data_IF_051942075778
#
_entry.id   IF_051942075778
#
_cell.length_a   1.000
_cell.length_b   1.000
_cell.length_c   1.000
_cell.angle_alpha   90.00
_cell.angle_beta   90.00
_cell.angle_gamma   90.00
#
_symmetry.space_group_name_H-M   'P 1'
#
loop_
_entity.id
_entity.type
_entity.pdbx_description
1 polymer ?
#
# COMPACT_ATOMS: atom_id res chain seq x y z
N UNK A 1 -13.84 -17.13 -2.22
CA UNK A 1 -13.26 -17.43 -1.33
C UNK A 1 -12.10 -16.20 -1.20
N UNK A 2 -12.37 -14.86 -0.43
CA UNK A 2 -11.25 -14.17 -0.60
C UNK A 2 -10.28 -14.52 0.15
N UNK A 3 -8.72 -14.34 -0.15
CA UNK A 3 -7.45 -15.25 0.81
C UNK A 3 -7.10 -13.51 1.32
N UNK A 4 -7.30 -13.54 2.41
CA UNK A 4 -6.36 -12.26 3.37
C UNK A 4 -5.10 -12.24 3.75
N UNK A 5 -4.02 -11.99 3.38
CA UNK A 5 -2.49 -11.79 3.49
C UNK A 5 -2.09 -10.29 4.36
N UNK A 6 -1.61 -10.76 5.70
CA UNK A 6 -1.36 -10.05 6.71
C UNK A 6 0.54 -9.86 6.59
N UNK A 7 1.01 -8.81 6.12
CA UNK A 7 2.84 -8.94 6.19
C UNK A 7 3.16 -8.11 6.90
N UNK A 8 4.62 -7.39 7.67
CA UNK A 8 4.64 -6.63 8.17
C UNK A 8 6.21 -6.12 7.44
N UNK A 9 6.48 -6.48 6.57
CA UNK A 9 8.16 -6.43 5.80
C UNK A 9 7.43 -6.41 4.21
N UNK A 10 8.27 -4.98 3.39
CA UNK A 10 8.43 -5.25 2.45
C UNK A 10 8.81 -6.63 1.61
N UNK A 11 9.76 -6.99 2.02
CA UNK A 11 10.74 -8.16 1.56
C UNK A 11 9.77 -9.28 1.52
N UNK A 12 8.97 -9.14 2.55
CA UNK A 12 7.83 -10.60 2.18
C UNK A 12 6.83 -10.35 1.69
N UNK A 13 6.52 -8.94 1.28
CA UNK A 13 5.25 -8.33 0.97
C UNK A 13 5.48 -8.71 -0.79
N UNK A 14 6.83 -8.39 -1.35
CA UNK A 14 7.59 -9.14 -2.62
C UNK A 14 7.25 -10.45 -2.83
N UNK A 15 7.76 -11.58 -2.21
CA UNK A 15 7.66 -13.08 -2.10
C UNK A 15 6.09 -12.93 -2.42
N UNK A 16 4.53 -12.28 -1.85
CA UNK A 16 3.75 -12.54 -1.41
C UNK A 16 3.26 -12.44 -2.81
N UNK A 17 3.72 -11.18 -3.33
CA UNK A 17 3.33 -10.98 -4.85
C UNK A 17 3.73 -11.12 -6.02
N UNK A 18 5.30 -12.06 -5.96
CA UNK A 18 5.90 -12.58 -7.02
C UNK A 18 4.73 -13.86 -7.27
N UNK A 19 4.32 -14.62 -6.34
CA UNK A 19 3.86 -15.90 -6.55
C UNK A 19 2.32 -15.77 -6.10
N UNK A 20 1.49 -15.18 -5.71
CA UNK A 20 -0.62 -14.75 -5.67
C UNK A 20 -0.31 -13.11 -6.71
N UNK A 21 -1.70 -13.43 -6.70
CA UNK A 21 -2.42 -12.23 -7.30
C UNK A 21 -3.35 -11.53 -6.13
N UNK A 22 -3.30 -10.54 -5.86
CA UNK A 22 -4.35 -9.86 -5.35
C UNK A 22 -5.42 -8.49 -6.08
N UNK A 23 -6.73 -9.07 -5.23
CA UNK A 23 -7.26 -7.84 -6.00
C UNK A 23 -7.69 -6.87 -5.26
N UNK A 24 -6.96 -6.45 -4.30
CA UNK A 24 -6.64 -5.02 -3.52
C UNK A 24 -5.32 -5.39 -2.56
N UNK A 25 -4.72 -4.28 -2.57
CA UNK A 25 -3.46 -4.09 -1.61
C UNK A 25 -3.96 -2.79 -0.68
N UNK A 26 -3.90 -2.96 0.43
CA UNK A 26 -3.82 -1.94 1.49
C UNK A 26 -2.70 -1.91 1.98
N UNK A 27 -1.85 -0.68 1.85
CA UNK A 27 -0.52 -0.12 2.49
C UNK A 27 -0.41 0.51 3.76
N UNK A 28 0.02 0.39 4.68
CA UNK A 28 0.59 1.23 5.45
C UNK A 28 1.90 2.11 5.12
N UNK A 29 1.61 3.21 4.83
CA UNK A 29 2.47 4.46 4.22
C UNK A 29 3.79 4.21 5.14
N UNK A 30 3.08 4.25 6.66
CA UNK A 30 4.01 4.74 8.10
C UNK A 30 5.04 3.53 8.04
N UNK A 31 4.96 2.60 7.37
CA UNK A 31 5.22 1.17 7.59
C UNK A 31 7.18 1.52 6.98
N UNK A 32 8.48 0.50 8.24
CA UNK A 32 9.69 0.61 7.66
C UNK A 32 10.03 2.39 6.99
N UNK A 33 9.65 3.10 7.55
CA UNK A 33 10.11 4.65 7.39
C UNK A 33 9.93 4.53 6.01
N UNK A 34 8.85 4.82 5.31
CA UNK A 34 8.17 5.26 4.14
C UNK A 34 8.81 4.02 2.65
N UNK A 35 9.65 3.11 3.53
CA UNK A 35 10.21 2.29 2.35
C UNK A 35 8.93 1.38 1.57
N UNK A 36 7.64 1.45 2.20
CA UNK A 36 6.44 1.08 1.84
C UNK A 36 5.90 1.86 0.40
N UNK A 37 6.63 2.81 0.28
CA UNK A 37 5.99 3.65 -1.04
C UNK A 37 6.96 2.92 -2.48
N UNK A 38 7.69 2.25 -2.66
CA UNK A 38 8.22 1.19 -3.42
C UNK A 38 7.40 0.08 -3.71
N UNK A 39 6.65 -0.36 -2.45
CA UNK A 39 5.43 -1.43 -3.07
C UNK A 39 4.61 -1.14 -4.37
N UNK A 40 4.24 0.60 -4.10
CA UNK A 40 3.60 0.74 -5.01
C UNK A 40 4.16 0.56 -6.67
N UNK A 41 4.77 0.79 -6.80
CA UNK A 41 5.72 0.78 -8.34
C UNK A 41 6.08 -0.93 -8.52
N UNK A 42 6.54 -1.49 -7.56
CA UNK A 42 6.57 -2.81 -7.75
C UNK A 42 5.53 -3.76 -7.94
N UNK A 43 4.22 -3.49 -7.32
CA UNK A 43 2.54 -3.64 -7.47
C UNK A 43 2.42 -3.17 -8.94
N UNK A 44 2.85 -1.97 -9.89
CA UNK A 44 2.45 -1.82 -10.93
C UNK A 44 3.03 -2.43 -12.31
N UNK A 45 4.44 -2.67 -11.42
CA UNK A 45 5.13 -3.64 -12.44
C UNK A 45 5.08 -4.94 -12.41
N UNK A 46 4.27 -5.74 -11.65
CA UNK A 46 3.70 -6.63 -11.86
C UNK A 46 2.39 -7.47 -11.62
N UNK A 47 1.70 -6.48 -11.57
CA UNK A 47 0.64 -6.64 -11.51
C UNK A 47 -0.36 -5.32 -11.89
N UNK A 48 -0.45 -5.19 -13.54
CA UNK A 48 -1.22 -4.05 -14.10
C UNK A 48 -2.81 -3.52 -13.60
N UNK A 49 -3.01 -2.52 -12.92
CA UNK A 49 -3.91 -1.56 -12.63
C UNK A 49 -4.09 -2.57 -11.02
N UNK A 50 -3.43 -3.08 -9.95
CA UNK A 50 -3.63 -3.38 -9.03
C UNK A 50 -3.94 -2.60 -7.84
N UNK A 51 -5.43 -2.09 -7.51
CA UNK A 51 -5.89 -1.24 -6.61
C UNK A 51 -4.94 -1.41 -5.27
N UNK A 52 -4.61 0.08 -5.11
CA UNK A 52 -3.92 0.16 -3.80
C UNK A 52 -4.52 1.52 -2.96
N UNK A 53 -4.76 1.13 -2.37
CA UNK A 53 -5.16 2.20 -0.78
C UNK A 53 -4.14 2.02 0.54
N UNK A 54 -4.01 3.54 0.16
CA UNK A 54 -3.13 3.86 1.22
C UNK A 54 -3.53 4.39 2.62
N UNK A 55 -2.87 4.01 3.79
CA UNK A 55 -3.16 4.33 4.58
C UNK A 55 -2.16 4.77 5.68
N UNK A 56 -2.49 5.65 6.59
CA UNK A 56 -0.94 6.40 7.80
C UNK A 56 -2.23 6.63 8.91
N UNK A 57 -1.15 6.60 9.88
CA UNK A 57 -1.85 7.51 10.79
C UNK A 57 -1.53 8.66 11.73
N UNK A 58 -0.15 8.88 10.65
CA UNK A 58 0.83 10.32 10.64
C UNK A 58 -0.19 11.50 10.13
N UNK A 59 -0.29 12.09 11.14
CA UNK A 59 -1.04 13.58 10.49
C UNK A 59 -0.50 14.87 9.11
N UNK A 60 0.81 14.53 9.35
CA UNK A 60 1.82 15.13 8.08
C UNK A 60 1.54 14.21 6.69
N UNK A 61 0.73 13.34 6.68
CA UNK A 61 0.66 12.97 5.39
C UNK A 61 -1.16 13.28 4.85
N UNK A 62 -1.55 14.14 5.19
CA UNK A 62 -3.06 14.54 4.94
C UNK A 62 -2.67 15.29 3.80
N UNK A 63 -2.07 15.94 3.40
CA UNK A 63 -1.75 16.34 2.12
C UNK A 63 -1.86 15.57 0.87
N UNK A 64 -2.47 16.28 -0.59
CA UNK A 64 -2.32 15.46 -1.99
C UNK A 64 -1.06 15.22 -2.49
N UNK A 65 -0.05 15.99 -1.68
CA UNK A 65 1.15 15.34 -2.41
C UNK A 65 1.55 14.21 -2.65
N UNK A 66 1.34 13.30 -2.06
CA UNK A 66 1.63 11.75 -1.72
C UNK A 66 1.21 11.00 -3.26
N UNK A 67 -0.12 11.43 -4.11
CA UNK A 67 -0.75 11.27 -4.82
C UNK A 67 0.07 11.38 -6.53
N UNK A 68 1.23 11.95 -6.32
CA UNK A 68 1.99 12.31 -7.72
C UNK A 68 2.55 11.23 -8.00
N UNK A 69 3.35 10.68 -7.90
CA UNK A 69 4.19 9.18 -8.17
C UNK A 69 3.19 8.41 -8.46
N UNK A 70 2.29 7.66 -7.45
CA UNK A 70 1.41 6.28 -7.74
C UNK A 70 0.58 6.37 -8.60
N UNK A 71 0.69 5.53 -9.48
CA UNK A 71 0.03 5.52 -10.39
C UNK A 71 -1.21 4.56 -10.59
N UNK A 72 -1.32 3.74 -9.28
CA UNK A 72 -2.13 2.71 -9.05
C UNK A 72 -2.82 2.77 -7.86
N UNK A 73 -2.58 4.22 -6.91
CA UNK A 73 -3.15 4.42 -5.97
C UNK A 73 -4.28 5.19 -6.21
N UNK A 74 -5.48 4.35 -5.38
CA UNK A 74 -6.80 4.40 -6.09
C UNK A 74 -7.72 5.29 -4.83
N UNK A 75 -7.13 5.54 -3.66
CA UNK A 75 -7.64 5.59 -2.45
C UNK A 75 -6.35 6.11 -1.06
N UNK A 76 -6.56 7.19 -0.42
CA UNK A 76 -6.49 7.30 0.92
C UNK A 76 -6.97 7.64 2.04
N UNK A 77 -6.55 6.47 3.07
CA UNK A 77 -7.58 6.77 4.38
C UNK A 77 -6.39 6.89 6.04
N UNK A 78 -7.48 7.69 6.83
CA UNK A 78 -6.81 7.82 7.98
C UNK A 78 -7.39 7.34 8.73
N UNK A 79 -6.52 6.65 9.49
CA UNK A 79 -7.48 6.08 10.73
C UNK A 79 -7.44 7.28 11.67
N UNK A 80 -8.53 7.50 11.95
CA UNK A 80 -9.35 7.84 13.45
C UNK A 80 -9.66 6.96 14.58
N UNK A 81 -8.13 6.80 14.94
CA UNK A 81 -8.32 6.24 16.90
C UNK A 81 -9.24 7.01 17.32
N UNK A 82 -10.76 6.79 17.72
CA UNK A 82 -11.39 7.17 18.63
C UNK A 82 -10.75 6.43 19.16
N UNK A 83 -10.01 7.23 20.18
CA UNK A 83 -10.21 7.20 22.03
C UNK A 83 -11.02 7.49 23.03
#
# INVERSE_FOLDING_TARGET
MHLTSFVSSVAIAIEVLKVARADVMVLDIDLAHGLSFAMVDYAAFRHLNLPIVCFSDSPNFADRSLFNPCTNACAFMRALILG
#
